data_IF_228904087741
#
_entry.id   IF_228904087741
#
_cell.length_a   1.000
_cell.length_b   1.000
_cell.length_c   1.000
_cell.angle_alpha   90.00
_cell.angle_beta   90.00
_cell.angle_gamma   90.00
#
_symmetry.space_group_name_H-M   'P 1'
#
loop_
_entity.id
_entity.type
_entity.pdbx_description
1 polymer ?
#
# COMPACT_ATOMS: atom_id res chain seq x y z
N UNK A 1 -11.94 -4.33 -21.58
CA UNK A 1 -11.77 -3.24 -21.75
C UNK A 1 -10.92 -2.25 -22.97
N UNK A 2 -10.59 -2.58 -23.44
CA UNK A 2 -10.49 -1.30 -25.07
C UNK A 2 -11.88 -1.38 -25.56
N UNK A 3 -12.75 -2.11 -24.84
CA UNK A 3 -14.56 -2.11 -25.95
C UNK A 3 -14.95 -0.64 -25.29
N UNK A 4 -15.14 -0.49 -24.13
CA UNK A 4 -15.44 0.81 -23.25
C UNK A 4 -15.31 2.20 -23.55
N UNK A 5 -13.65 2.06 -23.67
CA UNK A 5 -12.90 3.49 -24.84
C UNK A 5 -13.35 3.65 -25.74
N UNK A 6 -13.67 2.71 -26.64
CA UNK A 6 -14.04 3.27 -27.83
C UNK A 6 -15.49 3.57 -27.70
N UNK A 7 -16.42 3.19 -27.04
CA UNK A 7 -17.56 3.46 -27.17
C UNK A 7 -17.79 5.16 -26.67
N UNK A 8 -16.90 5.45 -25.48
CA UNK A 8 -16.89 6.63 -25.14
C UNK A 8 -16.72 7.75 -26.22
N UNK A 9 -15.21 7.84 -26.82
CA UNK A 9 -14.82 8.24 -27.79
C UNK A 9 -15.96 8.79 -29.48
N UNK A 10 -16.83 7.64 -29.35
CA UNK A 10 -17.91 7.80 -30.38
C UNK A 10 -19.02 8.48 -29.73
N UNK A 11 -19.58 8.36 -28.17
CA UNK A 11 -20.68 9.52 -27.85
C UNK A 11 -19.70 10.90 -27.56
N UNK A 12 -18.65 11.25 -27.69
CA UNK A 12 -18.01 12.59 -27.31
C UNK A 12 -18.20 12.91 -28.90
N UNK A 13 -17.79 12.20 -29.36
CA UNK A 13 -17.89 12.56 -31.05
C UNK A 13 -19.58 12.91 -31.58
N UNK A 14 -20.22 12.20 -31.21
CA UNK A 14 -21.78 12.38 -31.76
C UNK A 14 -22.37 13.21 -30.93
N UNK A 15 -22.20 13.87 -29.29
CA UNK A 15 -22.31 14.98 -28.95
C UNK A 15 -22.06 16.35 -29.49
N UNK A 16 -20.38 16.32 -29.80
CA UNK A 16 -19.62 17.28 -30.36
C UNK A 16 -20.35 18.00 -31.56
N UNK A 17 -21.15 16.77 -32.39
CA UNK A 17 -21.52 17.17 -33.71
C UNK A 17 -23.20 17.81 -33.74
N UNK A 18 -23.57 16.80 -32.49
CA UNK A 18 -25.04 17.77 -32.68
C UNK A 18 -25.19 19.20 -31.64
N UNK A 19 -24.00 19.39 -30.55
CA UNK A 19 -23.54 20.50 -30.08
C UNK A 19 -23.23 21.82 -31.00
N UNK A 20 -22.98 21.17 -31.89
CA UNK A 20 -22.13 21.96 -32.95
C UNK A 20 -23.11 22.56 -33.74
N UNK A 21 -23.71 22.00 -34.67
CA UNK A 21 -24.74 21.94 -35.46
C UNK A 21 -25.87 22.69 -34.86
N UNK A 22 -26.43 22.89 -33.76
CA UNK A 22 -27.40 23.43 -32.78
C UNK A 22 -26.48 24.62 -32.36
N UNK A 23 -25.01 25.04 -31.84
CA UNK A 23 -24.89 26.18 -32.29
C UNK A 23 -25.14 27.29 -33.35
N UNK A 24 -24.47 26.61 -34.44
CA UNK A 24 -24.20 27.09 -35.72
C UNK A 24 -25.56 28.07 -35.98
N UNK A 25 -26.66 26.84 -36.14
CA UNK A 25 -27.86 27.35 -36.33
C UNK A 25 -28.29 28.77 -35.24
N UNK A 26 -28.24 28.51 -34.02
CA UNK A 26 -28.27 29.86 -33.13
C UNK A 26 -28.13 31.36 -33.84
N UNK A 27 -26.37 31.27 -33.84
CA UNK A 27 -26.01 32.00 -34.47
C UNK A 27 -26.31 32.87 -35.39
N UNK A 28 -26.84 31.84 -36.28
CA UNK A 28 -27.38 32.47 -37.70
C UNK A 28 -28.46 33.31 -37.14
N UNK A 29 -29.45 32.82 -36.02
CA UNK A 29 -30.88 33.72 -36.16
C UNK A 29 -30.45 34.50 -35.27
N UNK A 30 -29.51 34.93 -34.09
CA UNK A 30 -29.08 35.95 -33.10
C UNK A 30 -29.02 37.03 -34.20
N UNK A 31 -28.64 37.06 -35.57
CA UNK A 31 -28.23 38.26 -36.42
C UNK A 31 -29.90 38.62 -37.14
N UNK A 32 -31.08 38.01 -36.66
CA UNK A 32 -32.03 38.60 -36.74
C UNK A 32 -32.85 39.91 -35.93
N UNK A 33 -33.28 40.43 -36.62
CA UNK A 33 -33.44 42.13 -35.22
C UNK A 33 -34.50 42.21 -34.68
N UNK A 34 -35.33 40.82 -35.43
CA UNK A 34 -36.94 40.74 -34.40
C UNK A 34 -37.40 39.55 -34.11
N UNK A 35 -36.22 39.29 -33.14
CA UNK A 35 -36.38 37.82 -32.34
C UNK A 35 -37.95 38.12 -30.76
N UNK A 36 -38.49 37.50 -30.49
CA UNK A 36 -39.67 37.56 -29.74
C UNK A 36 -38.78 36.96 -28.27
N UNK A 37 -39.06 37.80 -27.53
CA UNK A 37 -38.30 37.45 -25.94
C UNK A 37 -38.41 36.06 -25.76
N UNK A 38 -39.48 35.18 -26.08
CA UNK A 38 -39.61 34.01 -25.59
C UNK A 38 -38.41 33.00 -26.31
N UNK A 39 -38.67 33.15 -27.45
CA UNK A 39 -37.07 32.78 -28.42
C UNK A 39 -36.09 33.29 -28.04
N UNK A 40 -35.66 34.25 -27.65
CA UNK A 40 -34.43 34.43 -27.11
C UNK A 40 -33.92 34.10 -25.52
N UNK A 41 -34.95 33.48 -25.22
CA UNK A 41 -34.78 33.00 -23.73
C UNK A 41 -34.91 31.32 -23.95
N UNK A 42 -35.27 31.02 -24.93
CA UNK A 42 -34.91 29.51 -25.42
C UNK A 42 -33.58 29.34 -25.96
N UNK A 43 -33.19 30.60 -26.78
CA UNK A 43 -31.77 30.36 -27.21
C UNK A 43 -30.92 30.31 -26.13
N UNK A 44 -31.01 31.07 -25.33
CA UNK A 44 -30.28 31.39 -23.74
C UNK A 44 -30.00 30.08 -23.24
N UNK A 45 -31.45 29.05 -23.07
CA UNK A 45 -30.97 28.00 -22.00
C UNK A 45 -31.01 26.97 -22.80
N UNK A 46 -30.67 26.77 -24.07
CA UNK A 46 -30.11 25.72 -24.87
C UNK A 46 -28.68 26.22 -25.08
N UNK A 47 -28.07 27.20 -25.36
CA UNK A 47 -26.38 27.96 -25.05
C UNK A 47 -26.04 26.86 -23.74
N UNK A 48 -26.78 27.64 -22.80
CA UNK A 48 -26.06 27.21 -21.06
C UNK A 48 -26.34 25.64 -20.84
N UNK A 49 -27.35 24.50 -21.37
CA UNK A 49 -27.98 23.49 -20.97
C UNK A 49 -26.95 22.57 -22.18
N UNK A 50 -26.80 23.08 -23.25
CA UNK A 50 -26.24 22.09 -24.44
C UNK A 50 -24.60 22.39 -24.76
N UNK A 51 -24.21 24.07 -24.83
CA UNK A 51 -22.97 24.46 -24.85
C UNK A 51 -22.16 24.23 -23.46
N UNK A 52 -22.48 24.80 -22.35
CA UNK A 52 -22.00 24.98 -21.14
C UNK A 52 -21.95 23.18 -20.29
N UNK A 53 -22.95 22.92 -20.20
CA UNK A 53 -22.77 21.56 -19.67
C UNK A 53 -22.24 19.81 -20.21
N UNK A 54 -22.17 19.96 -21.27
CA UNK A 54 -21.49 18.82 -21.99
C UNK A 54 -19.49 19.79 -22.04
N UNK A 55 -19.20 20.88 -21.99
CA UNK A 55 -17.77 20.96 -21.69
C UNK A 55 -17.17 20.67 -20.01
N UNK A 56 -17.87 21.04 -19.10
CA UNK A 56 -18.17 21.01 -17.80
C UNK A 56 -17.98 19.59 -17.89
N UNK A 57 -18.78 18.78 -17.76
CA UNK A 57 -18.50 17.02 -18.31
C UNK A 57 -17.21 16.40 -18.56
N UNK A 58 -17.28 17.18 -19.66
CA UNK A 58 -15.75 16.30 -20.64
C UNK A 58 -14.61 16.99 -20.45
N UNK A 59 -14.43 17.88 -19.35
CA UNK A 59 -13.51 18.48 -18.19
C UNK A 59 -13.41 17.90 -17.34
N UNK A 60 -14.46 17.50 -16.72
CA UNK A 60 -14.56 16.55 -15.69
C UNK A 60 -13.89 15.22 -15.71
N UNK A 61 -14.93 14.19 -16.88
CA UNK A 61 -14.53 12.87 -17.26
C UNK A 61 -12.67 13.03 -17.44
N UNK A 62 -12.66 13.69 -18.53
CA UNK A 62 -10.91 13.88 -18.60
C UNK A 62 -10.08 14.00 -17.78
N UNK A 63 -10.53 14.82 -16.67
CA UNK A 63 -9.94 15.02 -15.05
C UNK A 63 -9.61 13.64 -14.57
N UNK A 64 -11.06 12.73 -14.57
CA UNK A 64 -11.13 11.69 -13.53
C UNK A 64 -10.39 10.36 -14.33
N UNK A 65 -9.74 10.06 -15.79
CA UNK A 65 -9.38 9.31 -16.11
C UNK A 65 -8.16 9.66 -15.98
N UNK A 66 -7.50 10.80 -15.97
CA UNK A 66 -5.90 11.06 -15.71
C UNK A 66 -5.65 11.44 -14.21
N UNK A 67 -6.42 11.65 -13.37
CA UNK A 67 -6.49 10.74 -11.61
C UNK A 67 -6.18 9.86 -12.26
N UNK A 68 -6.67 8.88 -12.19
CA UNK A 68 -6.75 7.28 -12.31
C UNK A 68 -5.55 6.86 -12.60
N UNK A 69 -4.49 7.25 -13.43
CA UNK A 69 -3.22 6.76 -14.38
C UNK A 69 -2.37 7.95 -13.02
N UNK A 70 -2.60 9.28 -12.99
CA UNK A 70 -1.63 9.42 -11.42
C UNK A 70 -1.61 8.59 -10.18
N UNK A 71 -3.18 8.49 -9.87
CA UNK A 71 -3.20 7.48 -8.71
C UNK A 71 -2.23 6.57 -8.41
N UNK A 72 -2.03 5.54 -9.97
CA UNK A 72 -1.86 4.82 -10.20
C UNK A 72 0.06 4.51 -10.06
N UNK A 73 0.60 5.88 -10.39
CA UNK A 73 1.94 5.61 -10.62
C UNK A 73 2.45 6.66 -9.17
N UNK A 74 1.43 6.99 -8.69
CA UNK A 74 1.72 7.14 -6.95
C UNK A 74 1.58 5.81 -6.02
N UNK A 75 0.89 5.32 -6.26
CA UNK A 75 0.83 4.23 -5.90
C UNK A 75 1.69 3.70 -5.86
N UNK A 76 2.40 3.03 -7.38
CA UNK A 76 3.85 2.39 -7.81
C UNK A 76 4.80 3.16 -6.91
N UNK A 77 5.15 4.20 -7.15
CA UNK A 77 5.99 4.76 -6.25
C UNK A 77 6.17 4.55 -4.86
N UNK A 78 5.10 5.33 -3.74
CA UNK A 78 4.75 4.60 -2.36
C UNK A 78 5.27 3.17 -2.07
N UNK A 79 4.84 2.30 -3.10
CA UNK A 79 5.66 0.86 -2.66
C UNK A 79 6.57 0.52 -2.60
N UNK A 80 7.04 1.06 -4.16
CA UNK A 80 9.17 0.92 -4.20
C UNK A 80 9.59 1.65 -2.72
N UNK A 81 8.87 3.06 -2.38
CA UNK A 81 9.79 3.63 -1.23
C UNK A 81 10.10 2.73 0.21
N UNK A 82 8.32 2.09 0.32
CA UNK A 82 8.04 1.33 1.07
C UNK A 82 9.09 0.53 1.97
N UNK A 83 9.12 -0.16 0.62
CA UNK A 83 9.90 -1.45 0.17
C UNK A 83 11.63 -1.01 0.25
N UNK A 84 11.75 0.04 -0.67
CA UNK A 84 13.22 0.37 0.01
C UNK A 84 13.33 0.83 1.57
N UNK A 85 13.21 1.11 2.03
CA UNK A 85 13.01 1.89 4.04
C UNK A 85 12.80 0.31 4.70
N UNK A 86 11.81 -1.12 3.77
CA UNK A 86 12.14 -2.16 4.91
C UNK A 86 13.28 -2.77 4.83
N UNK A 87 14.17 -2.97 3.07
CA UNK A 87 14.89 -3.64 2.54
C UNK A 87 16.02 -3.03 3.41
N UNK A 88 16.39 -1.46 3.57
CA UNK A 88 17.69 -0.90 4.05
C UNK A 88 17.72 0.18 5.30
N UNK A 89 16.63 -0.89 6.30
CA UNK A 89 16.58 -0.31 7.50
C UNK A 89 16.12 1.41 7.51
N UNK A 90 15.77 1.68 6.85
CA UNK A 90 15.19 2.88 6.93
C UNK A 90 16.05 3.96 6.13
N UNK A 91 17.10 3.67 5.31
CA UNK A 91 18.26 4.54 4.81
C UNK A 91 17.93 4.15 3.21
N UNK A 92 17.55 5.35 2.49
CA UNK A 92 17.45 5.25 1.15
C UNK A 92 18.21 5.99 0.19
N UNK A 93 18.87 5.32 -0.64
CA UNK A 93 19.77 5.98 -1.67
C UNK A 93 19.00 6.61 -2.73
N UNK A 94 19.33 8.16 -2.88
CA UNK A 94 18.75 8.79 -3.98
C UNK A 94 19.24 7.60 -5.30
N UNK A 95 19.61 7.08 -5.95
CA UNK A 95 20.28 6.81 -6.91
C UNK A 95 19.82 5.11 -7.07
N UNK A 96 19.80 4.42 -5.85
CA UNK A 96 19.14 3.05 -5.65
C UNK A 96 17.35 3.06 -5.99
N UNK A 97 16.90 4.12 -5.26
CA UNK A 97 15.58 4.42 -5.51
C UNK A 97 15.15 4.94 -7.01
N UNK A 98 15.89 5.73 -7.56
CA UNK A 98 16.03 5.97 -9.07
C UNK A 98 15.79 4.76 -10.32
N UNK A 99 16.75 3.99 -10.05
CA UNK A 99 16.77 2.60 -10.70
C UNK A 99 15.74 1.81 -10.66
N UNK A 100 15.29 1.74 -9.14
CA UNK A 100 13.88 0.69 -8.68
C UNK A 100 12.36 1.65 -9.31
N UNK A 101 12.52 2.75 -9.29
CA UNK A 101 11.63 3.68 -9.39
C UNK A 101 11.16 4.07 -10.74
N UNK A 102 12.57 3.91 -12.04
CA UNK A 102 12.23 4.46 -13.35
C UNK A 102 12.40 5.87 -13.11
N UNK A 103 12.90 6.49 -12.22
CA UNK A 103 12.62 8.05 -12.61
C UNK A 103 14.05 8.51 -12.52
N UNK A 104 13.82 9.46 -12.59
CA UNK A 104 15.32 10.54 -12.96
C UNK A 104 16.17 10.89 -11.83
N UNK A 105 17.31 10.80 -11.69
CA UNK A 105 17.98 11.27 -10.58
C UNK A 105 17.36 12.77 -10.14
N UNK A 106 16.90 13.66 -10.67
CA UNK A 106 16.07 14.86 -10.25
C UNK A 106 14.92 14.52 -10.03
N UNK A 107 13.88 13.63 -10.09
CA UNK A 107 12.68 13.54 -9.98
C UNK A 107 12.75 12.67 -8.77
N UNK A 108 13.65 11.65 -8.78
CA UNK A 108 14.05 10.47 -7.41
C UNK A 108 14.72 11.34 -6.28
N UNK A 109 15.50 12.87 -6.51
CA UNK A 109 15.82 13.67 -5.16
C UNK A 109 14.83 14.31 -4.80
N UNK A 110 13.62 15.13 -5.45
CA UNK A 110 12.78 15.52 -5.14
C UNK A 110 11.66 14.62 -4.82
N UNK A 111 11.14 13.55 -5.38
CA UNK A 111 10.36 12.82 -3.91
C UNK A 111 11.28 12.33 -3.09
N UNK A 112 12.43 12.10 -2.47
CA UNK A 112 12.82 12.09 -1.55
C UNK A 112 12.64 12.98 -0.92
N UNK A 113 13.07 13.78 -1.11
CA UNK A 113 12.67 15.14 -0.21
C UNK A 113 11.91 15.44 0.34
N UNK A 114 10.84 15.11 -0.76
CA UNK A 114 9.39 15.77 -0.08
C UNK A 114 8.92 14.26 1.30
N UNK A 115 9.17 13.41 0.84
CA UNK A 115 8.72 11.90 1.86
C UNK A 115 9.93 12.59 3.02
N UNK A 116 10.92 13.19 2.78
CA UNK A 116 11.99 13.36 3.86
C UNK A 116 11.37 14.34 4.87
N UNK A 117 10.52 15.85 4.14
CA UNK A 117 9.96 16.68 4.98
C UNK A 117 9.15 16.48 5.77
N UNK A 118 8.16 14.97 4.98
CA UNK A 118 6.53 14.78 5.76
C UNK A 118 7.33 13.93 6.85
N UNK A 119 8.13 12.97 6.69
CA UNK A 119 8.45 12.74 8.02
C UNK A 119 9.66 12.65 9.04
N UNK A 120 10.24 13.89 8.54
CA UNK A 120 11.07 14.33 9.76
C UNK A 120 12.16 13.80 9.58
N UNK A 121 13.06 13.20 7.88
CA UNK A 121 13.73 12.47 7.89
C UNK A 121 15.48 13.36 8.02
N UNK A 122 16.20 12.48 7.86
CA UNK A 122 17.49 13.30 8.08
C UNK A 122 18.32 12.77 6.70
N UNK A 123 19.15 13.85 6.19
CA UNK A 123 19.91 13.14 4.99
C UNK A 123 21.21 13.37 5.21
N UNK A 124 22.45 12.67 4.52
CA UNK A 124 23.78 12.26 4.79
C UNK A 124 24.38 12.32 3.26
N UNK A 125 24.74 13.15 3.36
CA UNK A 125 25.87 13.16 1.79
C UNK A 125 27.35 12.37 2.30
N UNK A 126 27.70 11.25 0.91
CA UNK A 126 28.87 10.49 1.59
C UNK A 126 29.90 11.30 0.74
N UNK A 127 31.16 10.64 0.73
CA UNK A 127 32.05 11.27 0.15
C UNK A 127 32.59 11.41 -1.44
N UNK A 128 31.73 10.45 -2.09
CA UNK A 128 31.40 10.31 -3.34
C UNK A 128 30.79 11.16 -3.80
N UNK A 129 29.94 11.94 -3.12
CA UNK A 129 28.96 13.00 -3.41
C UNK A 129 27.17 12.11 -3.63
N UNK A 130 27.54 10.43 -2.82
CA UNK A 130 26.26 9.62 -3.03
C UNK A 130 25.11 10.58 -1.76
N UNK A 131 23.91 11.09 -2.31
CA UNK A 131 22.56 11.40 -1.21
C UNK A 131 21.91 9.93 -0.71
N UNK A 132 21.69 9.86 0.55
CA UNK A 132 21.10 8.93 1.35
C UNK A 132 19.88 9.37 2.82
N UNK A 133 18.84 9.65 2.08
CA UNK A 133 17.91 9.75 3.11
C UNK A 133 17.73 8.63 4.34
N UNK A 134 18.04 9.49 5.28
CA UNK A 134 17.59 8.46 7.21
C UNK A 134 16.39 8.82 7.64
N UNK A 135 15.23 8.08 7.44
CA UNK A 135 14.02 7.74 8.01
C UNK A 135 13.93 6.48 9.20
N UNK A 136 14.10 7.19 10.25
CA UNK A 136 13.51 6.92 11.59
C UNK A 136 12.37 5.91 11.17
N UNK A 137 12.72 4.30 11.72
CA UNK A 137 11.44 3.79 11.61
C UNK A 137 11.10 3.10 13.02
N UNK A 138 11.37 3.91 14.02
CA UNK A 138 11.49 3.62 15.87
C UNK A 138 11.66 2.22 15.89
N UNK A 139 9.96 1.72 16.60
CA UNK A 139 10.00 0.37 17.15
C UNK A 139 9.46 -0.24 15.86
N UNK A 140 9.46 -0.13 14.64
CA UNK A 140 9.33 -0.87 13.20
C UNK A 140 10.01 -1.71 13.60
N UNK A 141 9.50 -3.23 13.56
CA UNK A 141 10.53 -4.29 13.74
C UNK A 141 11.20 -4.54 12.25
N UNK A 142 12.35 -3.87 12.56
CA UNK A 142 13.29 -4.22 11.08
C UNK A 142 13.78 -6.25 10.91
N UNK A 143 11.99 -6.58 11.17
CA UNK A 143 12.11 -7.71 10.28
C UNK A 143 12.18 -8.18 9.13
N UNK A 144 13.09 -8.04 8.47
CA UNK A 144 14.47 -8.30 7.57
C UNK A 144 15.71 -7.27 6.94
N UNK A 145 16.30 -6.75 8.20
CA UNK A 145 18.04 -6.95 7.92
C UNK A 145 18.74 -7.21 9.48
N UNK A 146 19.44 -8.41 9.46
CA UNK A 146 20.55 -8.42 10.44
C UNK A 146 20.71 -9.02 11.57
N UNK A 147 19.60 -9.10 11.96
CA UNK A 147 19.59 -9.65 13.72
C UNK A 147 18.64 -10.80 13.67
N UNK A 148 18.79 -11.83 13.72
CA UNK A 148 17.69 -13.12 13.96
C UNK A 148 17.20 -12.83 15.59
N UNK A 149 15.88 -12.01 15.32
CA UNK A 149 14.72 -11.59 16.17
C UNK A 149 14.38 -13.11 16.77
N UNK A 150 15.40 -13.52 17.73
CA UNK A 150 14.80 -14.90 18.42
C UNK A 150 13.72 -14.82 19.61
N UNK A 151 13.03 -16.19 19.17
CA UNK A 151 11.83 -16.00 20.07
C UNK A 151 11.95 -17.40 20.81
N UNK A 152 11.59 -17.21 22.21
CA UNK A 152 11.31 -18.19 22.97
C UNK A 152 9.73 -18.40 23.61
N UNK A 153 9.87 -19.73 23.63
CA UNK A 153 8.50 -20.27 23.82
C UNK A 153 7.96 -20.87 25.35
N UNK A 154 7.52 -20.30 25.72
CA UNK A 154 6.93 -20.74 27.07
C UNK A 154 5.63 -21.41 27.02
N UNK A 155 5.48 -22.60 28.01
CA UNK A 155 4.35 -23.14 28.03
C UNK A 155 4.42 -22.81 29.40
N UNK A 156 2.84 -22.28 29.70
CA UNK A 156 1.91 -21.57 30.72
C UNK A 156 1.13 -22.25 31.71
N UNK A 157 1.09 -23.10 30.82
CA UNK A 157 -0.26 -24.50 31.77
C UNK A 157 -0.29 -25.71 30.56
N UNK A 158 -0.48 -27.13 31.59
CA UNK A 158 -0.30 -27.99 30.94
C UNK A 158 -1.73 -28.77 31.66
N UNK A 159 -3.00 -28.87 31.15
CA UNK A 159 -3.88 -29.32 31.34
C UNK A 159 -3.94 -30.80 31.98
N UNK A 160 -4.16 -31.23 32.38
CA UNK A 160 -3.61 -32.96 33.53
C UNK A 160 -4.40 -33.53 32.03
N UNK A 161 -5.46 -33.45 31.93
CA UNK A 161 -6.16 -34.23 31.05
C UNK A 161 -5.52 -34.75 29.35
N UNK A 162 -4.61 -33.06 29.22
CA UNK A 162 -3.49 -33.71 27.89
C UNK A 162 -2.23 -33.71 28.26
N UNK A 163 -1.97 -34.05 29.26
CA UNK A 163 -0.41 -33.96 30.12
C UNK A 163 0.12 -34.89 29.28
N UNK A 164 -0.12 -36.52 29.02
CA UNK A 164 0.47 -37.54 28.28
C UNK A 164 0.56 -36.86 26.91
N UNK A 165 -0.42 -36.33 26.44
CA UNK A 165 -0.04 -36.07 24.64
C UNK A 165 0.97 -34.51 24.77
N UNK A 166 0.73 -33.88 25.63
CA UNK A 166 1.47 -32.42 25.87
C UNK A 166 2.87 -32.93 25.60
N UNK A 167 3.70 -33.53 26.41
CA UNK A 167 4.78 -33.98 27.07
C UNK A 167 4.98 -34.99 25.27
N UNK A 168 4.18 -35.47 25.04
CA UNK A 168 4.50 -36.55 23.51
C UNK A 168 4.95 -35.65 22.18
N UNK A 169 4.04 -34.57 22.46
CA UNK A 169 4.48 -33.53 20.78
C UNK A 169 5.60 -32.56 21.41
N UNK A 170 6.12 -32.19 22.83
CA UNK A 170 6.70 -31.97 23.07
C UNK A 170 8.13 -32.52 22.83
N UNK A 171 8.27 -33.43 23.11
CA UNK A 171 9.17 -34.42 22.90
C UNK A 171 9.83 -34.54 21.50
N UNK A 172 8.60 -34.95 20.19
CA UNK A 172 8.89 -34.43 19.18
C UNK A 172 9.43 -33.50 18.53
N UNK A 173 8.78 -32.45 19.65
CA UNK A 173 9.60 -30.82 18.53
C UNK A 173 10.65 -30.62 19.63
N UNK A 174 11.10 -31.03 20.66
CA UNK A 174 11.99 -30.71 20.97
C UNK A 174 13.48 -31.73 20.80
N UNK A 175 13.34 -33.10 20.42
CA UNK A 175 14.26 -34.19 20.42
C UNK A 175 14.46 -34.80 21.76
N UNK A 176 14.54 -33.89 22.92
CA UNK A 176 14.78 -34.15 24.86
C UNK A 176 14.12 -35.71 24.77
N UNK A 177 14.71 -36.39 25.56
CA UNK A 177 14.54 -37.61 26.21
C UNK A 177 13.17 -37.25 27.02
N UNK A 178 12.80 -38.55 27.44
CA UNK A 178 11.29 -38.24 27.70
C UNK A 178 10.98 -38.18 29.58
N UNK A 179 12.54 -38.36 30.08
CA UNK A 179 12.82 -38.20 31.62
C UNK A 179 12.65 -36.32 31.54
N UNK A 180 13.30 -35.88 30.70
CA UNK A 180 13.72 -34.81 30.49
C UNK A 180 12.44 -33.58 30.21
N UNK A 181 11.64 -34.39 29.10
CA UNK A 181 10.30 -33.35 28.62
C UNK A 181 9.46 -34.05 30.22
N UNK A 182 9.24 -33.95 30.79
CA UNK A 182 8.70 -34.33 32.06
C UNK A 182 9.27 -33.50 33.35
N UNK A 183 10.51 -33.38 33.39
CA UNK A 183 11.10 -32.50 34.25
C UNK A 183 10.78 -30.85 33.70
N UNK A 184 10.91 -30.44 32.53
CA UNK A 184 10.67 -29.37 32.05
C UNK A 184 8.85 -29.41 31.89
N UNK A 185 8.25 -30.67 31.38
CA UNK A 185 6.64 -29.86 31.76
C UNK A 185 6.00 -29.92 33.67
N UNK A 186 6.90 -29.95 34.56
CA UNK A 186 6.80 -30.00 35.74
C UNK A 186 7.10 -28.29 35.99
N UNK A 187 7.78 -27.86 35.11
CA UNK A 187 8.67 -26.37 35.92
C UNK A 187 7.97 -25.54 34.92
N UNK A 188 6.48 -24.69 35.98
CA UNK A 188 5.28 -23.73 35.16
C UNK A 188 6.07 -22.42 35.68
N UNK A 189 6.14 -21.51 34.58
CA UNK A 189 6.42 -21.63 33.25
C UNK A 189 7.36 -22.10 32.87
N UNK A 190 6.95 -23.43 31.67
CA UNK A 190 8.04 -24.03 30.99
C UNK A 190 9.01 -23.48 30.24
N UNK A 191 10.77 -23.47 29.90
CA UNK A 191 11.03 -22.58 28.88
C UNK A 191 10.89 -24.02 27.70
N UNK A 192 10.88 -24.16 26.70
CA UNK A 192 10.41 -25.46 25.59
C UNK A 192 11.61 -25.11 24.64
N UNK A 193 12.13 -24.12 24.66
CA UNK A 193 13.01 -23.80 23.21
C UNK A 193 13.52 -22.16 23.08
N UNK A 194 14.29 -21.74 22.96
CA UNK A 194 15.17 -20.68 23.25
C UNK A 194 14.89 -20.31 21.59
N UNK A 195 15.77 -18.89 20.75
CA UNK A 195 16.51 -18.89 19.54
C UNK A 195 15.84 -19.42 18.32
N UNK A 196 14.52 -19.68 18.51
CA UNK A 196 13.43 -19.56 17.24
C UNK A 196 13.25 -17.97 15.94
N UNK A 197 13.23 -18.76 15.07
CA UNK A 197 12.95 -17.54 14.35
C UNK A 197 11.08 -17.58 14.49
N UNK A 198 10.09 -16.57 14.19
CA UNK A 198 8.52 -16.16 13.99
C UNK A 198 8.09 -17.63 13.88
N UNK A 199 8.14 -17.67 12.70
CA UNK A 199 7.10 -18.85 11.81
C UNK A 199 7.25 -20.60 12.65
N UNK A 200 8.49 -20.36 13.48
CA UNK A 200 8.99 -21.89 13.95
C UNK A 200 8.71 -21.94 15.01
N UNK A 201 8.15 -20.37 15.74
CA UNK A 201 8.00 -20.32 17.02
C UNK A 201 6.62 -20.28 17.19
N UNK A 202 5.88 -19.66 16.14
CA UNK A 202 4.20 -20.13 15.81
C UNK A 202 3.68 -21.75 15.27
N UNK A 203 4.72 -22.08 14.58
CA UNK A 203 4.09 -23.89 14.95
C UNK A 203 4.49 -24.51 15.71
N UNK A 204 5.54 -24.36 16.71
CA UNK A 204 5.94 -24.73 18.34
C UNK A 204 4.58 -24.47 18.41
N UNK A 205 3.51 -22.93 18.56
CA UNK A 205 2.80 -22.49 19.77
C UNK A 205 1.53 -23.76 18.73
N UNK A 206 1.45 -23.24 17.95
CA UNK A 206 0.21 -23.93 17.17
C UNK A 206 0.11 -25.46 17.44
N UNK A 207 1.26 -26.11 17.12
CA UNK A 207 1.09 -28.09 17.64
C UNK A 207 1.44 -28.35 19.21
N UNK A 208 1.08 -27.37 19.98
CA UNK A 208 0.62 -27.19 21.49
C UNK A 208 -0.26 -26.95 21.75
N UNK A 209 -0.99 -26.00 21.16
CA UNK A 209 -1.97 -25.51 21.65
C UNK A 209 -3.28 -26.20 21.17
N UNK A 210 -2.86 -27.48 19.89
CA UNK A 210 -3.70 -27.98 19.18
C UNK A 210 -3.62 -29.21 20.12
N UNK A 211 -3.08 -29.27 21.30
CA UNK A 211 -3.13 -30.79 22.14
C UNK A 211 -3.33 -30.49 23.64
N UNK A 212 -3.88 -29.12 23.43
CA UNK A 212 -4.69 -28.24 24.76
C UNK A 212 -3.32 -27.47 25.79
N UNK A 213 -1.99 -27.20 25.35
CA UNK A 213 -1.68 -26.66 25.93
C UNK A 213 -1.57 -25.04 26.27
N UNK A 214 -1.22 -24.45 27.54
CA UNK A 214 -1.39 -22.50 27.05
C UNK A 214 -0.04 -22.41 26.52
N UNK A 215 0.54 -21.40 25.61
CA UNK A 215 1.55 -21.31 25.00
C UNK A 215 1.97 -19.89 24.97
N UNK A 216 2.47 -19.24 26.00
CA UNK A 216 3.29 -17.89 25.00
C UNK A 216 4.59 -17.06 24.45
N UNK A 217 4.50 -16.37 23.30
CA UNK A 217 6.18 -16.44 22.87
C UNK A 217 6.28 -15.18 23.48
N UNK A 218 7.54 -15.17 23.88
CA UNK A 218 8.11 -13.84 23.93
C UNK A 218 9.44 -13.51 23.65
N UNK A 219 9.74 -12.51 23.37
CA UNK A 219 10.31 -11.92 22.05
C UNK A 219 12.08 -11.60 23.08
N UNK A 220 13.27 -13.09 22.57
CA UNK A 220 14.57 -12.47 23.13
C UNK A 220 15.75 -11.37 23.04
#
# INVERSE_FOLDING_TARGET
MLSRLRIQQLAIALLLTLGLTSTVLSLQRWREPNLPPAERQELLAAFLLLGMAPLAGSAWLGRSLQQTAQTAQDRRLRSIFFESLRLSQGRVNVLTFSMQSHLSGSDAKAYLSDRAREFNATFDVDDSGGLTYCFDLGDYPAALSGVEVTYSVLIMAIPDIHRRQVIRVLQKLTGLSWSDVKALAKETPALVKTKLSLPLAQEFRSRLEAVGATVSIVVD
#
